data_IF_863782749510
#
_entry.id   IF_863782749510
#
_cell.length_a   1.000
_cell.length_b   1.000
_cell.length_c   1.000
_cell.angle_alpha   90.00
_cell.angle_beta   90.00
_cell.angle_gamma   90.00
#
_symmetry.space_group_name_H-M   'P 1'
#
loop_
_entity.id
_entity.type
_entity.pdbx_description
1 polymer ?
#
# COMPACT_ATOMS: atom_id res chain seq x y z
N UNK A 1 20.88 11.07 2.74
CA UNK A 1 19.89 9.37 2.52
C UNK A 1 19.33 9.37 3.85
N UNK A 2 17.87 10.10 3.70
CA UNK A 2 17.19 10.22 4.67
C UNK A 2 16.71 8.57 4.88
N UNK A 3 16.58 8.67 6.42
CA UNK A 3 16.32 7.60 6.87
C UNK A 3 14.83 7.63 7.03
N UNK A 4 14.24 6.56 6.51
CA UNK A 4 12.54 6.38 6.33
C UNK A 4 12.33 5.24 7.38
N UNK A 5 11.95 5.64 8.65
CA UNK A 5 11.21 5.17 9.68
C UNK A 5 10.42 4.00 8.97
N UNK A 6 10.88 2.79 8.61
CA UNK A 6 9.69 1.91 8.55
C UNK A 6 9.26 1.24 9.64
N UNK A 7 8.12 1.56 9.90
CA UNK A 7 6.84 1.04 10.84
C UNK A 7 6.23 -0.39 10.70
N UNK A 8 6.55 -1.51 11.51
CA UNK A 8 5.82 -2.51 11.29
C UNK A 8 4.34 -2.94 12.07
N UNK A 9 3.45 -2.87 11.54
CA UNK A 9 2.01 -2.72 12.13
C UNK A 9 1.43 -4.09 12.05
N UNK A 10 0.84 -4.61 13.08
CA UNK A 10 -0.06 -5.80 13.31
C UNK A 10 -0.92 -6.23 12.36
N UNK A 11 -1.60 -7.07 11.62
CA UNK A 11 -2.73 -6.89 11.05
C UNK A 11 -4.13 -6.75 11.74
N UNK A 12 -4.13 -6.92 13.12
CA UNK A 12 -5.02 -6.44 14.27
C UNK A 12 -5.13 -5.30 13.97
N UNK A 13 -3.96 -4.27 14.72
CA UNK A 13 -3.94 -2.98 14.49
C UNK A 13 -4.49 -2.18 13.02
N UNK A 14 -3.65 -2.61 12.04
CA UNK A 14 -4.11 -2.17 10.79
C UNK A 14 -5.71 -2.79 10.27
N UNK A 15 -6.72 -3.44 10.70
CA UNK A 15 -7.56 -3.56 10.48
C UNK A 15 -8.62 -2.65 11.45
N UNK A 16 -8.06 -2.04 12.02
CA UNK A 16 -8.69 -1.43 13.58
C UNK A 16 -8.81 0.12 12.98
N UNK A 17 -7.51 0.34 12.31
CA UNK A 17 -7.22 1.90 11.92
C UNK A 17 -6.72 2.28 10.46
N UNK A 18 -7.54 0.94 9.19
CA UNK A 18 -7.20 1.08 7.92
C UNK A 18 -7.07 2.38 7.20
N UNK A 19 -8.22 3.04 7.27
CA UNK A 19 -7.73 4.56 7.23
C UNK A 19 -7.28 5.25 7.23
N UNK A 20 -6.87 5.26 8.42
CA UNK A 20 -5.52 6.35 8.80
C UNK A 20 -4.39 5.76 8.07
N UNK A 21 -3.73 4.59 8.48
CA UNK A 21 -2.69 3.70 8.01
C UNK A 21 -2.90 4.02 6.00
N UNK A 22 -3.81 4.21 5.20
CA UNK A 22 -3.76 4.61 4.39
C UNK A 22 -3.72 6.10 3.22
N UNK A 23 -3.90 6.45 4.66
CA UNK A 23 -3.67 8.33 4.57
C UNK A 23 -1.98 8.46 4.81
N UNK A 24 -1.48 7.71 5.37
CA UNK A 24 0.21 8.26 5.79
C UNK A 24 1.00 7.61 4.43
N UNK A 25 -0.08 6.75 4.27
CA UNK A 25 0.44 5.43 2.73
C UNK A 25 0.31 6.88 1.69
N UNK A 26 -0.62 7.36 1.24
CA UNK A 26 -0.86 8.48 0.69
C UNK A 26 0.02 9.60 0.35
N UNK A 27 0.93 10.01 1.53
CA UNK A 27 1.58 10.90 2.34
C UNK A 27 2.87 10.51 2.04
N UNK A 28 2.99 9.63 1.17
CA UNK A 28 4.55 8.71 1.03
C UNK A 28 5.11 7.84 2.22
N UNK A 29 4.18 7.31 2.98
CA UNK A 29 5.26 6.50 4.51
C UNK A 29 4.97 5.04 3.90
N UNK A 30 5.65 3.87 4.25
CA UNK A 30 5.55 2.67 4.04
C UNK A 30 5.47 2.41 5.51
N UNK A 31 4.52 0.95 5.73
CA UNK A 31 4.41 0.23 6.42
C UNK A 31 4.48 -1.06 6.26
N UNK A 32 5.41 -2.50 7.39
CA UNK A 32 5.40 -3.18 7.38
C UNK A 32 4.24 -4.15 7.97
N UNK A 33 3.09 -4.90 7.84
CA UNK A 33 2.55 -5.21 8.01
C UNK A 33 2.46 -6.92 8.75
N UNK A 34 2.45 -7.23 9.92
CA UNK A 34 3.11 -8.48 10.71
C UNK A 34 1.35 -8.83 11.35
N UNK A 35 1.81 -10.53 10.80
CA UNK A 35 0.72 -11.58 11.82
C UNK A 35 2.06 -12.71 12.76
N UNK A 36 1.21 -12.54 13.73
CA UNK A 36 1.77 -12.84 15.15
C UNK A 36 3.80 -12.14 15.12
N UNK A 37 3.86 -11.37 15.14
CA UNK A 37 5.34 -10.66 14.92
C UNK A 37 6.17 -11.21 13.57
N UNK A 38 5.83 -11.45 12.66
CA UNK A 38 6.14 -12.16 11.60
C UNK A 38 5.65 -10.91 10.36
N UNK A 39 6.70 -10.12 9.81
CA UNK A 39 6.30 -9.31 8.46
C UNK A 39 6.14 -10.19 7.47
N UNK A 40 4.50 -10.14 6.97
CA UNK A 40 3.74 -10.83 5.70
C UNK A 40 3.90 -9.97 4.23
N UNK A 41 3.69 -8.53 4.19
CA UNK A 41 3.49 -7.47 3.61
C UNK A 41 3.64 -6.31 3.28
N UNK A 42 4.19 -5.54 2.12
CA UNK A 42 4.67 -4.35 2.72
C UNK A 42 3.18 -3.04 2.26
N UNK A 43 2.46 -2.15 2.71
CA UNK A 43 1.85 -1.56 2.71
C UNK A 43 2.49 0.00 1.98
N UNK A 44 2.59 0.35 0.99
CA UNK A 44 3.09 1.23 0.13
C UNK A 44 2.61 2.33 -1.11
N UNK A 45 2.44 3.91 -1.23
CA UNK A 45 1.65 4.07 -2.31
C UNK A 45 2.31 3.21 -3.81
N UNK A 46 0.91 3.76 -4.19
CA UNK A 46 0.92 2.87 -5.93
C UNK A 46 2.02 3.76 -6.68
N UNK A 47 2.62 3.15 -7.57
CA UNK A 47 3.11 3.88 -8.36
C UNK A 47 2.47 4.45 -9.09
N UNK A 48 2.51 5.82 -9.58
CA UNK A 48 1.36 6.72 -10.44
C UNK A 48 1.32 5.91 -11.21
N UNK A 49 2.53 5.04 -11.95
CA UNK A 49 1.97 4.46 -13.51
C UNK A 49 0.89 3.15 -12.89
N UNK A 50 1.11 2.36 -11.88
CA UNK A 50 0.37 1.49 -11.54
C UNK A 50 -1.51 2.22 -10.98
N UNK A 51 -1.26 3.24 -10.98
CA UNK A 51 -1.85 3.76 -10.78
C UNK A 51 -2.72 4.77 -11.66
N UNK A 52 -2.28 5.09 -12.84
CA UNK A 52 -2.40 5.13 -13.86
C UNK A 52 -3.04 4.37 -14.96
N UNK A 53 -2.35 3.14 -14.84
CA UNK A 53 -3.05 1.72 -15.10
C UNK A 53 -4.32 1.11 -14.45
N UNK A 54 -4.47 1.22 -13.38
CA UNK A 54 -5.53 0.49 -12.79
C UNK A 54 -6.94 1.77 -13.07
N UNK A 55 -6.54 2.93 -13.63
CA UNK A 55 -7.63 3.94 -13.90
C UNK A 55 -7.73 3.70 -15.36
N UNK A 56 -7.23 3.33 -15.94
CA UNK A 56 -7.60 2.53 -17.22
C UNK A 56 -8.03 1.27 -17.73
N UNK A 57 -7.98 0.36 -16.69
CA UNK A 57 -8.91 -0.76 -16.22
C UNK A 57 -10.06 -0.52 -15.82
N UNK A 58 -10.26 0.64 -14.65
CA UNK A 58 -11.46 0.77 -14.77
C UNK A 58 -12.46 1.64 -15.14
N UNK A 59 -12.34 2.54 -16.04
CA UNK A 59 -12.34 3.09 -17.48
C UNK A 59 -12.99 1.92 -18.70
N UNK A 60 -12.64 0.74 -18.43
CA UNK A 60 -13.12 -0.26 -19.28
C UNK A 60 -11.58 -0.11 -20.54
N UNK A 61 -11.11 0.39 -20.51
CA UNK A 61 -9.79 1.10 -21.85
C UNK A 61 -8.80 -0.20 -21.78
N UNK A 62 -8.88 -1.16 -20.79
CA UNK A 62 -7.78 -2.29 -20.62
C UNK A 62 -7.58 -3.07 -21.55
N UNK A 63 -7.27 -3.25 -22.59
CA UNK A 63 -7.18 -5.08 -23.57
C UNK A 63 -5.84 -5.95 -22.93
N UNK A 64 -6.82 -7.02 -22.48
CA UNK A 64 -5.64 -8.21 -22.31
C UNK A 64 -5.51 -8.45 -23.91
N UNK A 65 -4.07 -8.56 -24.26
CA UNK A 65 -3.15 -9.48 -24.92
C UNK A 65 -2.60 -10.34 -24.63
N UNK A 66 -2.76 -11.32 -24.61
CA UNK A 66 -1.90 -12.40 -24.57
C UNK A 66 -0.28 -12.71 -24.85
#
# INVERSE_FOLDING_TARGET
MGSWVVASVSITEFKAHLAEYLRHVESGERFFATVRGREFGELKPLNPERAAFWDIVRAGEAEWTE
#
